data_IF_067192222478
#
_entry.id   IF_067192222478
#
_cell.length_a   1.000
_cell.length_b   1.000
_cell.length_c   1.000
_cell.angle_alpha   90.00
_cell.angle_beta   90.00
_cell.angle_gamma   90.00
#
_symmetry.space_group_name_H-M   'P 1'
#
loop_
_entity.id
_entity.type
_entity.pdbx_description
1 polymer ?
#
# COMPACT_ATOMS: atom_id res chain seq x y z
N UNK A 1 -37.86 -19.75 -61.67
CA UNK A 1 -36.98 -19.99 -60.94
C UNK A 1 -35.74 -18.60 -61.05
N UNK A 2 -35.93 -17.29 -62.14
CA UNK A 2 -35.36 -16.55 -61.97
C UNK A 2 -35.63 -15.11 -61.32
N UNK A 3 -36.93 -15.34 -60.70
CA UNK A 3 -37.36 -14.44 -59.80
C UNK A 3 -36.84 -14.69 -58.54
N UNK A 4 -36.68 -15.48 -58.13
CA UNK A 4 -36.69 -16.70 -56.87
C UNK A 4 -35.19 -15.79 -56.62
N UNK A 5 -34.06 -16.44 -58.01
CA UNK A 5 -32.50 -15.92 -58.35
C UNK A 5 -32.33 -14.57 -57.93
N UNK A 6 -32.83 -13.70 -58.40
CA UNK A 6 -33.13 -12.07 -58.18
C UNK A 6 -32.94 -11.75 -56.79
N UNK A 7 -34.33 -12.76 -56.07
CA UNK A 7 -34.56 -12.15 -54.41
C UNK A 7 -33.23 -13.15 -53.63
N UNK A 8 -32.46 -14.33 -54.01
CA UNK A 8 -31.87 -14.39 -52.98
C UNK A 8 -30.64 -13.61 -53.24
N UNK A 9 -30.38 -13.38 -54.95
CA UNK A 9 -29.34 -12.59 -54.80
C UNK A 9 -29.04 -11.18 -54.30
N UNK A 10 -30.17 -10.40 -53.91
CA UNK A 10 -30.63 -9.58 -53.46
C UNK A 10 -30.59 -9.12 -51.80
N UNK A 11 -30.62 -10.41 -51.55
CA UNK A 11 -30.76 -10.51 -50.07
C UNK A 11 -29.33 -10.73 -49.77
N UNK A 12 -28.64 -11.46 -50.28
CA UNK A 12 -27.04 -12.09 -50.46
C UNK A 12 -26.02 -10.86 -50.37
N UNK A 13 -26.49 -9.31 -51.25
CA UNK A 13 -25.81 -8.61 -51.35
C UNK A 13 -26.04 -7.91 -50.39
N UNK A 14 -27.73 -7.44 -49.77
CA UNK A 14 -27.85 -6.90 -48.16
C UNK A 14 -26.93 -6.83 -47.52
N UNK A 15 -26.94 -8.75 -46.80
CA UNK A 15 -26.33 -9.61 -45.85
C UNK A 15 -25.18 -8.85 -45.63
N UNK A 16 -24.01 -8.83 -46.79
CA UNK A 16 -22.67 -8.76 -46.69
C UNK A 16 -22.55 -7.60 -46.92
N UNK A 17 -23.59 -6.67 -47.23
CA UNK A 17 -23.26 -4.88 -47.41
C UNK A 17 -23.56 -4.23 -45.54
N UNK A 18 -24.70 -4.96 -45.13
CA UNK A 18 -24.56 -4.63 -44.02
C UNK A 18 -23.92 -5.34 -43.10
N UNK A 19 -23.44 -6.84 -43.11
CA UNK A 19 -22.24 -7.39 -42.10
C UNK A 19 -20.79 -6.36 -42.24
N UNK A 20 -20.54 -5.98 -43.94
CA UNK A 20 -19.44 -5.04 -43.71
C UNK A 20 -19.41 -3.63 -42.95
N UNK A 21 -20.47 -2.91 -43.10
CA UNK A 21 -20.52 -2.02 -42.24
C UNK A 21 -20.36 -2.26 -40.45
N UNK A 22 -20.84 -3.33 -39.99
CA UNK A 22 -20.89 -3.70 -39.04
C UNK A 22 -19.63 -4.20 -38.66
N UNK A 23 -18.81 -4.55 -39.47
CA UNK A 23 -17.47 -4.81 -38.52
C UNK A 23 -16.35 -3.63 -38.62
N UNK A 24 -17.02 -2.63 -39.69
CA UNK A 24 -16.13 -1.17 -39.55
C UNK A 24 -16.10 -0.63 -38.51
N UNK A 25 -17.61 -0.69 -37.95
CA UNK A 25 -18.23 0.02 -36.54
C UNK A 25 -17.31 -0.52 -35.63
N UNK A 26 -17.24 -2.05 -35.36
CA UNK A 26 -17.07 -2.77 -34.33
C UNK A 26 -15.28 -2.26 -34.40
N UNK A 27 -14.93 -2.37 -35.41
CA UNK A 27 -13.46 -2.17 -35.35
C UNK A 27 -13.03 -0.48 -35.10
N UNK A 28 -13.58 0.33 -35.56
CA UNK A 28 -13.56 1.77 -34.78
C UNK A 28 -13.81 2.03 -33.17
N UNK A 29 -14.96 1.36 -32.93
CA UNK A 29 -14.94 1.46 -31.60
C UNK A 29 -14.08 0.74 -31.21
N UNK A 30 -13.49 -0.46 -31.24
CA UNK A 30 -12.02 -1.25 -30.32
C UNK A 30 -11.15 0.11 -30.49
N UNK A 31 -11.09 0.77 -31.63
CA UNK A 31 -9.92 1.77 -32.08
C UNK A 31 -10.15 2.61 -30.25
N UNK A 32 -11.42 3.18 -31.01
CA UNK A 32 -11.41 4.34 -29.65
C UNK A 32 -11.53 3.69 -28.37
N UNK A 33 -11.81 2.96 -28.18
CA UNK A 33 -11.26 2.45 -26.82
C UNK A 33 -10.17 2.28 -26.22
N UNK A 34 -9.46 1.59 -27.02
CA UNK A 34 -7.90 1.51 -27.30
C UNK A 34 -7.09 2.94 -26.71
N UNK A 35 -8.09 4.12 -27.57
CA UNK A 35 -7.45 5.06 -27.13
C UNK A 35 -7.61 5.47 -25.98
N UNK A 36 -8.67 5.43 -25.33
CA UNK A 36 -8.73 5.94 -23.97
C UNK A 36 -8.29 4.77 -23.28
N UNK A 37 -8.23 3.78 -23.32
CA UNK A 37 -7.52 3.06 -22.40
C UNK A 37 -5.93 3.29 -22.35
N UNK A 38 -5.33 3.90 -23.70
CA UNK A 38 -3.93 4.12 -23.95
C UNK A 38 -3.81 5.61 -22.71
N UNK A 39 -4.74 6.46 -22.81
CA UNK A 39 -4.48 7.24 -21.62
C UNK A 39 -4.72 7.48 -20.84
N UNK A 40 -5.64 6.36 -20.01
CA UNK A 40 -5.78 5.85 -18.49
C UNK A 40 -4.77 5.12 -18.15
N UNK A 41 -3.60 4.30 -19.03
CA UNK A 41 -2.54 3.72 -18.61
C UNK A 41 -1.36 4.79 -18.59
N UNK A 42 -1.24 5.41 -19.46
CA UNK A 42 -0.18 6.79 -19.06
C UNK A 42 -0.58 7.79 -17.79
N UNK A 43 -1.88 8.10 -17.61
CA UNK A 43 -2.62 8.44 -16.41
C UNK A 43 -1.67 7.44 -15.24
N UNK A 44 -2.35 6.37 -14.83
CA UNK A 44 -1.80 5.85 -14.07
C UNK A 44 -0.12 5.33 -13.66
N UNK A 45 0.34 5.38 -14.97
CA UNK A 45 1.81 5.06 -14.83
C UNK A 45 2.21 6.32 -14.13
N UNK A 46 2.01 7.24 -14.42
CA UNK A 46 2.20 8.55 -13.40
C UNK A 46 2.24 8.81 -12.17
N UNK A 47 1.08 8.44 -11.95
CA UNK A 47 0.40 8.34 -10.26
C UNK A 47 1.37 7.25 -9.42
N UNK A 48 1.47 6.15 -10.56
CA UNK A 48 2.34 4.80 -9.53
C UNK A 48 3.34 5.64 -9.49
N UNK A 49 4.43 6.35 -10.32
CA UNK A 49 6.01 6.54 -10.43
C UNK A 49 5.89 7.75 -9.66
N UNK A 50 4.72 8.58 -8.80
CA UNK A 50 4.36 9.41 -7.57
C UNK A 50 4.57 9.04 -6.42
N UNK A 51 3.59 7.59 -6.11
CA UNK A 51 3.54 7.30 -5.27
C UNK A 51 4.77 6.56 -5.11
N UNK A 52 5.47 5.81 -5.44
CA UNK A 52 6.69 4.99 -5.42
C UNK A 52 7.73 6.10 -4.65
N UNK A 53 7.68 7.04 -5.82
CA UNK A 53 8.62 8.40 -5.00
C UNK A 53 8.08 8.76 -3.28
N UNK A 54 7.02 8.74 -3.39
CA UNK A 54 7.02 9.28 -1.83
C UNK A 54 6.69 8.01 -0.71
N UNK A 55 6.43 6.80 -1.39
CA UNK A 55 6.98 6.04 -0.51
C UNK A 55 8.32 5.83 -0.40
N UNK A 56 9.33 5.73 -0.96
CA UNK A 56 10.72 5.93 -1.22
C UNK A 56 10.86 7.32 -0.22
N UNK A 57 10.61 8.47 0.02
CA UNK A 57 10.70 9.51 0.50
C UNK A 57 10.41 9.21 2.46
N UNK A 58 8.91 8.76 2.21
CA UNK A 58 8.69 7.99 3.61
C UNK A 58 9.54 6.87 4.26
N UNK A 59 10.10 5.93 3.80
CA UNK A 59 11.01 5.21 3.85
C UNK A 59 12.59 5.69 4.44
N UNK A 60 12.72 6.73 3.68
CA UNK A 60 14.41 7.50 4.37
C UNK A 60 13.68 7.97 5.17
N UNK A 61 12.71 9.02 5.19
CA UNK A 61 12.06 9.73 6.88
C UNK A 61 12.23 8.86 8.01
N UNK A 62 11.57 7.53 7.76
CA UNK A 62 12.08 6.64 8.77
C UNK A 62 13.45 5.99 9.02
N UNK A 63 14.48 6.16 8.57
CA UNK A 63 15.82 5.75 8.98
C UNK A 63 16.07 5.98 10.17
N UNK A 64 16.64 5.71 10.95
CA UNK A 64 16.75 5.26 12.42
C UNK A 64 17.65 6.66 12.58
N UNK A 65 18.64 7.27 11.71
CA UNK A 65 19.70 8.41 12.09
C UNK A 65 18.52 10.02 11.60
N UNK A 66 18.02 9.88 10.20
CA UNK A 66 17.05 10.56 9.81
C UNK A 66 15.72 11.18 11.15
N UNK A 67 15.51 9.61 11.55
CA UNK A 67 14.47 10.22 12.72
C UNK A 67 14.68 10.48 14.22
N UNK A 68 16.53 10.06 14.08
CA UNK A 68 16.88 10.96 15.45
C UNK A 68 17.12 12.25 15.34
N UNK A 69 17.30 12.79 14.49
CA UNK A 69 17.83 14.57 13.93
C UNK A 69 16.39 14.88 14.09
N UNK A 70 15.62 14.45 13.36
CA UNK A 70 14.13 15.00 13.54
C UNK A 70 13.28 15.18 14.71
N UNK A 71 13.96 14.17 15.74
CA UNK A 71 13.47 14.16 17.26
C UNK A 71 14.62 14.65 18.30
N UNK A 72 15.53 15.25 17.73
CA UNK A 72 16.74 15.80 18.32
C UNK A 72 16.93 16.99 19.31
N UNK A 73 16.59 16.27 20.66
CA UNK A 73 16.17 17.81 21.73
C UNK A 73 14.74 17.54 22.26
N UNK A 74 13.67 16.78 21.59
CA UNK A 74 12.13 16.12 22.00
C UNK A 74 12.24 14.93 22.98
N UNK A 75 13.43 14.39 22.17
CA UNK A 75 13.85 12.93 23.05
C UNK A 75 14.09 12.59 24.35
N UNK A 76 14.87 13.74 24.84
CA UNK A 76 15.42 14.17 25.98
C UNK A 76 14.51 13.90 27.32
N UNK A 77 15.11 12.41 28.08
CA UNK A 77 14.37 11.82 29.19
C UNK A 77 14.50 12.59 30.47
N UNK A 78 13.45 13.10 30.77
CA UNK A 78 12.90 14.31 31.81
C UNK A 78 13.73 13.95 32.99
N UNK A 79 14.00 14.90 33.49
CA UNK A 79 15.06 14.72 35.21
C UNK A 79 14.51 13.65 35.97
N UNK A 80 15.54 12.66 36.32
CA UNK A 80 14.98 11.85 37.48
C UNK A 80 14.00 11.72 38.33
N UNK A 81 14.14 13.52 38.80
CA UNK A 81 13.24 13.92 40.00
C UNK A 81 12.08 13.96 39.24
N UNK A 82 11.91 14.19 38.04
CA UNK A 82 9.84 14.47 37.71
C UNK A 82 9.32 12.64 36.91
N UNK A 83 9.98 11.51 37.18
CA UNK A 83 10.15 10.85 36.77
C UNK A 83 9.85 9.20 38.03
N UNK A 84 8.10 8.69 37.82
CA UNK A 84 7.77 8.59 38.78
C UNK A 84 7.79 6.66 38.77
N UNK A 85 8.80 6.31 38.94
CA UNK A 85 8.80 4.59 39.40
C UNK A 85 8.10 3.88 39.70
N UNK A 86 6.83 3.84 38.99
CA UNK A 86 5.68 2.66 39.37
C UNK A 86 5.88 1.39 39.48
N UNK A 87 5.59 0.73 40.62
CA UNK A 87 6.17 -0.67 40.89
C UNK A 87 4.85 -1.49 39.99
N UNK A 88 5.37 -3.05 39.67
CA UNK A 88 3.94 -3.68 38.71
C UNK A 88 2.85 -3.91 39.98
N UNK A 89 2.94 -3.70 41.03
CA UNK A 89 1.70 -4.12 42.23
C UNK A 89 1.09 -2.91 42.04
N UNK A 90 1.67 -1.83 41.95
CA UNK A 90 0.69 -0.56 41.95
C UNK A 90 0.21 -0.05 40.99
N UNK A 91 0.94 -0.26 39.51
CA UNK A 91 0.43 -0.07 37.87
C UNK A 91 -0.92 -0.96 38.12
N UNK A 92 -1.14 -2.59 38.39
CA UNK A 92 -1.72 -3.32 38.26
C UNK A 92 -3.04 -2.51 39.18
N UNK A 93 -3.16 -1.98 40.21
CA UNK A 93 -3.90 -1.67 41.18
C UNK A 93 -4.52 -0.23 40.56
N UNK A 94 -3.98 0.55 39.75
CA UNK A 94 -4.45 1.53 39.24
C UNK A 94 -5.22 1.41 37.95
N UNK A 95 -4.60 0.24 37.10
CA UNK A 95 -5.15 0.26 35.79
C UNK A 95 -5.90 -1.15 36.09
N UNK A 96 -6.81 -1.20 37.02
CA UNK A 96 -8.34 -2.40 36.89
C UNK A 96 -8.90 -1.90 36.30
N UNK A 97 -8.91 -2.30 34.80
CA UNK A 97 -9.91 -1.95 34.00
C UNK A 97 -10.15 -1.85 32.86
N UNK A 98 -9.94 -2.98 32.08
CA UNK A 98 -9.87 -3.86 30.91
C UNK A 98 -8.82 -4.45 29.61
N UNK A 99 -8.98 -5.40 29.23
CA UNK A 99 -8.23 -6.22 28.49
C UNK A 99 -7.36 -6.04 27.50
N UNK A 100 -6.37 -5.47 27.84
CA UNK A 100 -5.13 -4.99 26.38
C UNK A 100 -3.62 -5.25 26.36
N UNK A 101 -3.39 -6.63 26.24
CA UNK A 101 -2.01 -7.04 26.52
C UNK A 101 -1.00 -6.20 26.16
N UNK A 102 -0.25 -5.77 26.74
CA UNK A 102 0.83 -5.23 26.62
C UNK A 102 2.03 -5.73 27.45
N UNK A 103 2.94 -6.60 26.41
CA UNK A 103 4.05 -7.05 26.76
C UNK A 103 5.32 -6.57 26.69
N UNK A 104 6.00 -5.58 27.97
CA UNK A 104 7.41 -4.98 27.91
C UNK A 104 7.96 -5.88 28.33
N UNK A 105 8.94 -6.37 27.44
CA UNK A 105 10.26 -7.66 28.16
C UNK A 105 10.76 -6.80 29.12
N UNK A 106 10.89 -7.37 30.12
CA UNK A 106 11.92 -6.93 31.42
C UNK A 106 13.34 -6.48 31.00
N UNK A 107 13.87 -5.20 31.41
CA UNK A 107 15.27 -5.02 31.27
C UNK A 107 16.27 -5.85 32.44
N UNK A 108 15.18 -6.70 32.99
CA UNK A 108 16.12 -7.68 33.90
C UNK A 108 16.85 -8.75 33.28
N UNK A 109 16.82 -8.94 32.51
CA UNK A 109 17.32 -10.09 31.74
C UNK A 109 19.09 -9.30 31.14
N UNK A 110 19.51 -8.71 30.97
CA UNK A 110 20.51 -7.51 30.67
C UNK A 110 21.18 -7.72 32.31
N UNK A 111 21.00 -7.19 33.23
CA UNK A 111 21.61 -7.46 34.68
C UNK A 111 22.28 -8.48 34.92
N UNK A 112 21.46 -9.80 34.53
CA UNK A 112 22.03 -11.01 34.74
C UNK A 112 23.27 -11.69 33.82
N UNK A 113 23.43 -10.90 33.05
CA UNK A 113 24.20 -11.78 31.47
C UNK A 113 25.83 -11.05 32.37
N UNK A 114 25.73 -9.91 33.14
CA UNK A 114 27.00 -9.09 33.28
C UNK A 114 27.45 -9.59 34.63
N UNK A 115 26.71 -10.39 35.39
CA UNK A 115 27.23 -11.31 36.72
C UNK A 115 28.10 -12.49 36.30
N UNK A 116 27.34 -12.93 35.17
CA UNK A 116 28.42 -14.29 34.85
C UNK A 116 29.46 -14.28 34.48
N UNK A 117 29.68 -12.95 33.95
CA UNK A 117 31.49 -13.27 32.90
C UNK A 117 32.27 -12.45 34.43
N UNK A 118 31.79 -12.70 35.53
CA UNK A 118 33.10 -11.94 36.56
C UNK A 118 33.45 -13.01 37.55
N UNK A 119 32.74 -14.11 36.85
CA UNK A 119 33.10 -15.59 38.20
C UNK A 119 34.03 -16.74 37.21
N UNK A 120 34.33 -16.14 36.22
CA UNK A 120 35.03 -16.75 35.15
C UNK A 120 36.32 -16.53 35.42
N UNK A 121 37.03 -15.78 35.31
CA UNK A 121 38.13 -15.22 35.81
C UNK A 121 39.54 -15.68 37.50
#
# INVERSE_FOLDING_TARGET
>A
MRRNQIVFSLVAFLLIGFGAIGIVWMRLGISDIAAECAVLEDEREVLLREVQELRGQRSWAMRPSVLASMVEGRLKMGVPERTIHVSRKEMLSRVGGKRGQFVVGDRQELAGMNSLNQAGR
#
